data_IF_859853919533
#
_entry.id   IF_859853919533
#
_cell.length_a   1.000
_cell.length_b   1.000
_cell.length_c   1.000
_cell.angle_alpha   90.00
_cell.angle_beta   90.00
_cell.angle_gamma   90.00
#
_symmetry.space_group_name_H-M   'P 1'
#
loop_
_entity.id
_entity.type
_entity.pdbx_description
1 polymer ?
#
# COMPACT_ATOMS: atom_id res chain seq x y z
N UNK A 1 3.17 78.12 -23.06
CA UNK A 1 3.24 76.96 -23.62
C UNK A 1 4.21 76.08 -22.57
N UNK A 2 3.40 75.65 -21.81
CA UNK A 2 3.88 74.66 -20.27
C UNK A 2 2.49 73.98 -20.15
N UNK A 3 2.44 73.00 -20.57
CA UNK A 3 1.48 71.57 -20.66
C UNK A 3 1.83 70.74 -21.11
N UNK A 4 2.09 69.92 -20.83
CA UNK A 4 1.89 68.15 -21.32
C UNK A 4 3.13 67.60 -21.19
N UNK A 5 3.42 67.57 -19.59
CA UNK A 5 4.52 66.43 -19.12
C UNK A 5 4.16 65.49 -17.92
N UNK A 6 3.23 65.56 -17.33
CA UNK A 6 2.43 64.94 -16.35
C UNK A 6 1.22 63.49 -16.39
N UNK A 7 0.53 63.68 -17.42
CA UNK A 7 -0.05 62.60 -17.91
C UNK A 7 0.40 61.17 -17.94
N UNK A 8 1.50 60.94 -18.50
CA UNK A 8 2.26 60.13 -18.44
C UNK A 8 2.45 59.31 -16.93
N UNK A 9 2.50 59.31 -16.28
CA UNK A 9 3.39 58.70 -14.92
C UNK A 9 2.60 57.75 -14.04
N UNK A 10 0.88 58.55 -14.05
CA UNK A 10 -0.19 57.89 -13.36
C UNK A 10 -0.57 56.27 -13.94
N UNK A 11 -0.71 56.63 -15.58
CA UNK A 11 -0.89 55.63 -16.36
C UNK A 11 -0.04 54.41 -16.31
N UNK A 12 1.53 54.56 -16.29
CA UNK A 12 2.70 53.86 -16.20
C UNK A 12 2.87 52.98 -14.99
N UNK A 13 2.10 53.95 -13.77
CA UNK A 13 2.01 53.12 -12.50
C UNK A 13 1.14 52.21 -12.09
N UNK A 14 -0.14 52.74 -12.99
CA UNK A 14 -1.47 51.42 -13.31
C UNK A 14 -1.05 50.15 -13.43
N UNK A 15 -0.39 50.88 -14.56
CA UNK A 15 -0.22 49.10 -15.32
C UNK A 15 1.12 48.47 -14.83
N UNK A 16 1.76 49.01 -13.94
CA UNK A 16 2.96 48.01 -12.99
C UNK A 16 2.75 47.55 -12.01
N UNK A 17 1.29 47.99 -11.49
CA UNK A 17 0.26 47.75 -10.15
C UNK A 17 -0.17 46.29 -10.80
N UNK A 18 -0.81 46.59 -12.23
CA UNK A 18 -1.61 45.56 -12.69
C UNK A 18 -0.59 44.03 -12.96
N UNK A 19 0.60 44.38 -13.63
CA UNK A 19 1.57 43.45 -14.15
C UNK A 19 2.12 42.72 -12.71
N UNK A 20 2.12 43.48 -11.58
CA UNK A 20 2.88 43.07 -10.19
C UNK A 20 2.08 42.52 -9.72
N UNK A 21 1.04 42.96 -9.65
CA UNK A 21 -0.09 41.89 -9.11
C UNK A 21 -0.43 40.29 -10.03
N UNK A 22 -0.40 40.77 -11.29
CA UNK A 22 -0.60 38.91 -12.08
C UNK A 22 0.24 38.17 -11.79
N UNK A 23 1.54 38.75 -11.78
CA UNK A 23 2.73 37.91 -11.55
C UNK A 23 2.74 37.19 -9.95
N UNK A 24 1.67 38.29 -9.41
CA UNK A 24 1.54 37.83 -7.49
C UNK A 24 0.51 35.99 -7.36
N UNK A 25 -0.49 36.45 -8.50
CA UNK A 25 -1.53 35.60 -8.52
C UNK A 25 -0.84 34.37 -9.16
N UNK A 26 -0.27 34.83 -10.12
CA UNK A 26 0.26 33.51 -11.08
C UNK A 26 1.26 32.63 -9.87
N UNK A 27 2.24 33.54 -9.04
CA UNK A 27 3.10 32.74 -8.52
C UNK A 27 1.94 31.83 -7.16
N UNK A 28 1.42 32.20 -7.04
CA UNK A 28 0.53 31.91 -5.52
C UNK A 28 -0.33 30.59 -6.48
N UNK A 29 -1.05 30.71 -7.25
CA UNK A 29 -1.20 29.67 -8.66
C UNK A 29 -0.64 28.31 -8.35
N UNK A 30 0.46 28.79 -9.09
CA UNK A 30 1.82 27.46 -9.62
C UNK A 30 2.10 27.04 -7.85
N UNK A 31 2.65 27.94 -6.44
CA UNK A 31 2.86 27.48 -5.27
C UNK A 31 1.36 26.60 -5.16
N UNK A 32 0.13 26.26 -4.85
CA UNK A 32 -1.29 25.74 -4.91
C UNK A 32 -1.01 24.40 -5.62
N UNK A 33 -0.89 24.57 -6.76
CA UNK A 33 -0.63 23.50 -7.71
C UNK A 33 0.65 22.55 -7.65
N UNK A 34 1.55 23.45 -6.68
CA UNK A 34 2.82 22.03 -6.27
C UNK A 34 2.76 21.71 -5.46
N UNK A 35 1.88 22.48 -4.04
CA UNK A 35 1.37 21.78 -3.03
C UNK A 35 0.51 20.83 -3.46
N UNK A 36 -0.36 21.07 -4.23
CA UNK A 36 -1.66 20.14 -4.48
C UNK A 36 -0.76 18.81 -5.01
N UNK A 37 -0.11 18.56 -5.94
CA UNK A 37 0.72 17.81 -6.64
C UNK A 37 1.68 16.81 -5.32
N UNK A 38 2.20 17.51 -4.52
CA UNK A 38 3.33 16.79 -3.58
C UNK A 38 2.01 15.84 -2.66
N UNK A 39 0.74 16.52 -2.09
CA UNK A 39 -0.08 16.05 -0.89
C UNK A 39 -0.76 15.05 -1.79
N UNK A 40 -1.24 14.98 -3.42
CA UNK A 40 -2.31 14.37 -3.53
C UNK A 40 -1.77 13.06 -4.44
N UNK A 41 -0.81 13.56 -5.22
CA UNK A 41 -0.93 12.28 -6.64
C UNK A 41 0.75 12.42 -6.41
N UNK A 42 1.22 11.21 -6.85
CA UNK A 42 2.78 10.55 -7.13
C UNK A 42 2.72 10.30 -8.00
N UNK A 43 3.60 9.77 -9.05
CA UNK A 43 3.79 9.11 -9.92
C UNK A 43 5.61 7.71 -9.16
N UNK A 44 4.55 6.73 -9.32
CA UNK A 44 5.95 5.51 -9.27
C UNK A 44 5.88 4.82 -11.01
N UNK A 45 7.11 4.09 -10.83
CA UNK A 45 7.64 3.11 -12.11
C UNK A 45 7.18 1.82 -11.63
N UNK A 46 6.14 0.97 -12.55
CA UNK A 46 6.56 -0.56 -12.27
C UNK A 46 7.40 -1.41 -12.35
N UNK A 47 8.39 -1.61 -11.78
CA UNK A 47 9.89 -2.78 -12.08
C UNK A 47 9.54 -3.90 -12.28
N UNK A 48 8.55 -4.55 -11.57
CA UNK A 48 8.25 -6.00 -11.89
C UNK A 48 6.90 -6.60 -12.61
N UNK A 49 6.62 -7.97 -12.59
CA UNK A 49 5.85 -8.28 -13.35
C UNK A 49 4.45 -8.66 -12.37
N UNK A 50 4.98 -8.87 -11.07
CA UNK A 50 3.78 -9.53 -9.58
C UNK A 50 2.34 -8.66 -10.42
N UNK A 51 1.67 -7.87 -10.83
CA UNK A 51 0.94 -7.54 -10.90
C UNK A 51 0.65 -7.49 -12.61
N UNK A 52 0.91 -8.55 -13.06
CA UNK A 52 0.47 -8.53 -14.65
C UNK A 52 -0.82 -9.54 -14.21
N UNK A 53 -1.83 -8.91 -15.44
CA UNK A 53 -1.27 -8.08 -16.35
C UNK A 53 -1.88 -6.56 -16.12
N UNK A 54 -2.92 -6.71 -14.88
CA UNK A 54 -2.91 -5.08 -14.73
C UNK A 54 -2.04 -4.36 -15.14
N UNK A 55 -0.78 -4.04 -14.12
CA UNK A 55 0.58 -3.81 -14.52
C UNK A 55 1.39 -4.40 -14.91
N UNK A 56 2.34 -3.61 -15.29
CA UNK A 56 3.63 -4.67 -16.30
C UNK A 56 4.60 -3.63 -15.94
N UNK A 57 6.12 -4.57 -16.14
CA UNK A 57 7.10 -3.38 -16.24
C UNK A 57 7.44 -2.53 -17.07
N UNK A 58 7.53 -1.24 -17.17
CA UNK A 58 7.83 -0.03 -17.54
C UNK A 58 6.28 0.69 -17.62
N UNK A 59 5.39 -0.02 -16.66
CA UNK A 59 4.20 1.02 -16.52
C UNK A 59 4.83 2.04 -15.36
N UNK A 60 4.08 3.25 -15.75
CA UNK A 60 4.64 4.70 -14.83
C UNK A 60 3.18 5.19 -14.44
N UNK A 61 2.78 4.60 -12.88
CA UNK A 61 0.97 4.60 -12.51
C UNK A 61 1.01 5.99 -11.50
N UNK A 62 -0.38 6.76 -11.86
CA UNK A 62 -0.73 7.64 -10.76
C UNK A 62 -1.20 7.04 -9.69
N UNK A 63 -0.64 7.47 -8.36
CA UNK A 63 -0.92 7.09 -6.76
C UNK A 63 -1.58 8.23 -6.37
N UNK A 64 -3.14 8.10 -6.02
CA UNK A 64 -3.82 9.13 -5.30
C UNK A 64 -3.41 8.69 -3.97
N UNK A 65 -2.46 9.56 -2.82
CA UNK A 65 -2.29 9.91 -1.61
C UNK A 65 -3.57 10.53 -0.43
N UNK A 66 -4.19 11.17 -0.85
CA UNK A 66 -5.15 11.86 -0.37
C UNK A 66 -5.87 10.86 0.64
N UNK A 67 -6.28 9.51 0.00
CA UNK A 67 -6.84 8.18 -0.05
C UNK A 67 -6.61 8.20 1.83
N UNK A 68 -5.05 7.69 1.56
CA UNK A 68 -4.82 7.21 2.97
C UNK A 68 -3.92 8.67 4.02
N UNK A 69 -4.12 10.13 3.52
CA UNK A 69 -3.94 11.22 4.05
C UNK A 69 -2.08 10.85 3.54
N UNK A 70 -1.44 12.72 2.87
CA UNK A 70 -0.20 12.38 2.01
C UNK A 70 0.44 11.98 3.58
N UNK A 71 2.10 12.07 3.61
CA UNK A 71 2.63 11.91 4.51
C UNK A 71 3.96 13.02 4.38
N UNK A 72 4.67 13.68 5.08
CA UNK A 72 5.33 14.86 5.43
C UNK A 72 6.66 14.28 6.06
N UNK A 73 7.49 13.89 5.91
CA UNK A 73 8.91 13.22 6.53
C UNK A 73 9.92 14.35 6.05
N UNK A 74 11.42 14.10 7.19
CA UNK A 74 12.35 14.26 6.37
C UNK A 74 12.78 13.32 5.78
N UNK A 75 12.77 13.86 4.22
CA UNK A 75 14.07 13.05 3.35
C UNK A 75 14.55 12.87 3.01
N UNK A 76 15.95 13.89 3.84
CA UNK A 76 16.89 13.50 4.15
C UNK A 76 17.61 12.27 4.87
N UNK A 77 17.01 12.38 6.29
CA UNK A 77 17.29 11.31 7.49
C UNK A 77 16.70 9.62 6.86
N UNK A 78 15.18 10.32 6.28
CA UNK A 78 14.84 8.72 5.73
C UNK A 78 15.56 8.43 4.73
N UNK A 79 16.81 8.77 3.71
CA UNK A 79 17.91 8.45 2.86
C UNK A 79 19.12 7.80 3.31
N UNK A 80 19.19 8.25 4.66
CA UNK A 80 19.74 7.63 5.82
C UNK A 80 19.70 6.77 6.59
N UNK A 81 18.67 6.06 6.42
CA UNK A 81 17.82 4.95 7.17
C UNK A 81 17.59 5.27 8.30
N UNK A 82 17.88 6.67 9.04
CA UNK A 82 17.75 6.84 10.17
C UNK A 82 15.80 6.64 10.50
N UNK A 83 15.33 7.14 11.94
CA UNK A 83 14.14 7.05 12.32
C UNK A 83 13.46 8.49 11.93
N UNK A 84 12.44 8.44 11.28
CA UNK A 84 12.09 9.80 10.96
C UNK A 84 10.88 9.71 11.55
N UNK A 85 10.16 10.83 11.99
CA UNK A 85 8.71 11.42 12.57
C UNK A 85 8.00 11.54 11.01
N UNK A 86 7.57 10.70 11.08
CA UNK A 86 5.98 10.94 10.14
C UNK A 86 4.52 11.32 10.58
N UNK A 87 4.32 12.37 9.78
CA UNK A 87 3.13 13.24 10.37
C UNK A 87 2.26 12.97 8.94
N UNK A 88 1.53 13.05 9.20
CA UNK A 88 0.03 12.27 8.17
C UNK A 88 -0.93 12.89 8.10
N UNK A 89 -1.30 13.64 6.94
CA UNK A 89 -2.36 14.82 6.76
C UNK A 89 -3.37 14.33 6.80
N UNK A 90 -4.93 14.55 7.39
CA UNK A 90 -5.89 13.82 7.28
C UNK A 90 -6.69 12.84 5.99
N UNK A 91 -7.40 11.76 6.70
CA UNK A 91 -7.55 11.18 5.16
C UNK A 91 -8.88 11.49 4.17
N UNK A 92 -8.44 11.60 2.66
CA UNK A 92 -9.90 12.11 2.18
C UNK A 92 -11.32 11.07 1.56
N UNK A 93 -10.18 9.54 1.75
CA UNK A 93 -11.43 8.60 1.81
C UNK A 93 -10.91 7.27 2.53
N UNK A 94 -11.15 5.93 1.78
CA UNK A 94 -10.85 4.71 2.30
C UNK A 94 -10.46 3.91 1.18
N UNK A 95 -9.60 2.80 1.46
CA UNK A 95 -9.44 1.64 0.60
C UNK A 95 -10.68 1.07 0.75
N UNK A 96 -11.15 0.50 -0.75
CA UNK A 96 -12.00 -0.51 -1.47
C UNK A 96 -11.00 -1.73 -1.18
N UNK A 97 -12.18 -3.15 -1.52
CA UNK A 97 -11.72 -4.16 -1.96
C UNK A 97 -11.38 -4.10 -3.45
N UNK A 98 -10.34 -4.81 -4.09
CA UNK A 98 -9.89 -4.60 -5.62
C UNK A 98 -8.95 -3.58 -5.80
N UNK A 99 -8.88 -2.69 -4.74
CA UNK A 99 -8.06 -1.17 -4.66
C UNK A 99 -6.24 -1.77 -5.18
N UNK A 100 -5.71 -1.20 -5.88
CA UNK A 100 -4.56 -1.53 -6.09
C UNK A 100 -3.17 -0.46 -5.43
N UNK A 101 -2.94 -0.79 -3.99
CA UNK A 101 -2.11 -0.31 -3.21
C UNK A 101 -0.54 -0.22 -3.69
N UNK A 102 -0.51 1.08 -3.39
CA UNK A 102 1.26 1.53 -3.45
C UNK A 102 1.33 1.21 -1.66
N UNK A 103 2.28 0.97 -1.27
CA UNK A 103 2.86 0.55 0.12
C UNK A 103 4.70 0.42 0.66
N UNK A 104 5.02 0.77 1.45
CA UNK A 104 5.95 0.37 2.17
C UNK A 104 6.18 -1.32 2.08
N UNK A 105 6.78 -2.28 2.00
CA UNK A 105 6.97 -3.72 2.25
C UNK A 105 7.20 -3.52 4.14
N UNK A 106 6.57 -4.05 4.51
CA UNK A 106 6.47 -4.65 6.05
C UNK A 106 8.04 -5.23 6.74
N UNK A 107 8.17 -6.03 5.70
CA UNK A 107 9.44 -7.08 6.19
C UNK A 107 10.64 -6.65 5.74
N UNK A 108 11.50 -5.47 5.79
CA UNK A 108 12.66 -5.14 5.03
C UNK A 108 14.07 -6.18 5.41
N UNK A 109 14.32 -6.31 6.44
CA UNK A 109 15.13 -7.26 6.96
C UNK A 109 15.29 -8.59 7.14
N UNK A 110 14.06 -9.19 7.40
CA UNK A 110 13.98 -10.06 7.96
C UNK A 110 12.32 -10.43 8.12
N UNK A 111 11.85 -11.76 8.04
CA UNK A 111 10.28 -12.16 7.86
C UNK A 111 9.64 -11.91 9.37
N UNK A 112 10.46 -11.87 10.45
CA UNK A 112 10.74 -11.57 11.99
C UNK A 112 10.08 -10.85 12.63
N UNK A 113 10.24 -9.70 11.75
CA UNK A 113 9.83 -7.89 12.44
C UNK A 113 9.13 -7.24 11.46
N UNK A 114 8.60 -6.27 12.22
CA UNK A 114 7.52 -5.47 11.11
C UNK A 114 8.93 -3.79 11.44
N UNK A 115 9.08 -3.86 10.26
CA UNK A 115 9.76 -2.46 10.09
C UNK A 115 9.75 -1.87 8.88
N UNK A 116 9.49 -0.01 8.78
CA UNK A 116 8.60 0.97 7.69
C UNK A 116 10.29 1.12 6.81
N UNK A 117 10.77 0.39 5.50
CA UNK A 117 11.73 1.19 4.95
C UNK A 117 10.72 2.57 4.02
N UNK A 118 11.01 3.80 4.22
CA UNK A 118 10.51 4.33 3.60
C UNK A 118 11.06 4.73 2.00
N UNK A 119 12.10 4.28 1.58
CA UNK A 119 12.07 4.66 -0.29
C UNK A 119 11.63 3.17 -0.64
N UNK A 120 11.28 2.25 -0.24
CA UNK A 120 11.01 0.77 -0.84
C UNK A 120 9.62 0.66 -0.97
N UNK A 121 9.11 0.40 -2.41
CA UNK A 121 7.58 0.50 -2.36
C UNK A 121 7.15 -0.89 -2.84
N UNK A 122 5.86 -1.00 -2.79
CA UNK A 122 5.33 -2.08 -3.63
C UNK A 122 4.56 -2.23 -4.21
N UNK A 123 3.39 -2.90 -4.64
CA UNK A 123 2.16 -2.69 -5.36
C UNK A 123 1.95 -3.61 -5.21
N UNK A 124 0.43 -4.05 -5.01
CA UNK A 124 -0.46 -5.13 -4.37
C UNK A 124 -1.73 -4.57 -4.49
N UNK A 125 -2.96 -6.14 -4.69
CA UNK A 125 -4.15 -5.56 -4.88
C UNK A 125 -4.72 -5.70 -3.67
N UNK A 126 -5.66 -4.40 -2.81
CA UNK A 126 -6.13 -5.21 -2.06
C UNK A 126 -7.53 -5.84 -1.87
N UNK A 127 -6.62 -7.63 -1.29
CA UNK A 127 -7.89 -8.37 -1.39
C UNK A 127 -9.15 -8.62 -0.13
N UNK A 128 -8.65 -7.86 1.36
CA UNK A 128 -9.16 -8.29 2.19
C UNK A 128 -9.11 -6.84 3.02
N UNK A 129 -10.19 -6.58 3.36
CA UNK A 129 -10.28 -5.23 4.46
C UNK A 129 -10.13 -5.26 5.91
N UNK A 130 -9.98 -4.37 6.67
CA UNK A 130 -10.22 -4.68 8.05
C UNK A 130 -11.15 -5.15 8.36
N UNK A 131 -11.57 -6.11 9.57
CA UNK A 131 -12.58 -6.64 10.43
C UNK A 131 -13.02 -7.95 9.39
N UNK A 132 -12.70 -7.87 8.39
CA UNK A 132 -13.19 -9.15 7.37
C UNK A 132 -12.32 -11.01 8.15
N UNK A 133 -13.15 -11.80 7.31
CA UNK A 133 -12.65 -13.29 8.06
C UNK A 133 -11.99 -13.80 6.46
N UNK A 134 -11.33 -14.05 6.30
CA UNK A 134 -11.10 -14.63 4.86
C UNK A 134 -10.12 -16.04 4.70
N UNK A 135 -10.34 -16.21 3.65
CA UNK A 135 -9.38 -17.79 3.44
C UNK A 135 -9.21 -17.99 2.06
N UNK A 136 -8.35 -19.04 1.22
CA UNK A 136 -8.51 -19.72 0.15
C UNK A 136 -8.47 -20.61 0.19
N UNK A 137 -9.26 -21.17 -0.86
CA UNK A 137 -9.57 -22.89 -1.00
C UNK A 137 -9.41 -23.04 -2.48
N UNK A 138 -9.12 -24.37 -2.41
CA UNK A 138 -8.50 -24.34 -3.95
C UNK A 138 -7.99 -23.19 -4.89
N UNK A 139 -7.60 -22.87 -4.38
CA UNK A 139 -6.52 -21.61 -5.12
C UNK A 139 -7.52 -20.02 -5.55
N UNK A 140 -8.90 -20.10 -4.66
CA UNK A 140 -9.90 -18.93 -4.45
C UNK A 140 -9.82 -18.19 -3.53
N UNK A 141 -9.83 -16.95 -3.55
CA UNK A 141 -9.77 -16.40 -2.48
C UNK A 141 -11.68 -16.41 -1.84
N UNK A 142 -11.95 -16.39 -0.56
CA UNK A 142 -12.99 -16.04 -0.90
C UNK A 142 -13.23 -15.00 0.86
N UNK A 143 -14.41 -14.52 1.14
CA UNK A 143 -14.58 -13.54 2.64
C UNK A 143 -15.94 -14.06 3.17
N UNK A 144 -15.81 -14.51 4.53
CA UNK A 144 -16.93 -14.68 4.72
C UNK A 144 -18.37 -14.03 4.81
N UNK A 145 -19.21 -13.98 4.60
CA UNK A 145 -20.42 -12.86 3.76
C UNK A 145 -20.25 -12.48 2.95
N UNK A 146 -19.26 -12.45 1.62
CA UNK A 146 -18.81 -11.75 0.67
C UNK A 146 -19.05 -12.49 -0.27
N UNK A 147 -20.30 -12.27 -1.61
CA UNK A 147 -19.94 -13.21 -2.69
C UNK A 147 -19.83 -12.35 -4.00
N UNK A 148 -18.96 -11.53 -3.85
CA UNK A 148 -18.07 -10.53 -5.00
C UNK A 148 -17.18 -11.13 -5.69
N UNK A 149 -16.29 -11.12 -6.49
CA UNK A 149 -15.38 -11.38 -7.42
C UNK A 149 -14.00 -10.72 -6.75
N UNK A 150 -13.33 -11.19 -6.41
CA UNK A 150 -11.82 -10.94 -5.48
C UNK A 150 -10.68 -11.37 -6.54
N UNK A 151 -9.93 -10.12 -6.83
CA UNK A 151 -8.92 -10.41 -7.01
C UNK A 151 -8.99 -11.08 -8.29
N UNK A 152 -7.49 -11.27 -9.06
CA UNK A 152 -7.49 -11.95 -10.36
C UNK A 152 -8.09 -13.18 -10.74
N UNK A 153 -9.24 -13.31 -11.26
CA UNK A 153 -9.99 -14.74 -11.10
C UNK A 153 -9.24 -15.70 -12.43
N UNK A 154 -8.47 -15.25 -13.00
CA UNK A 154 -7.84 -15.78 -14.20
C UNK A 154 -6.58 -16.46 -13.45
N UNK A 155 -5.92 -15.44 -12.63
CA UNK A 155 -4.80 -16.09 -11.85
C UNK A 155 -4.92 -17.29 -10.65
N UNK A 156 -6.21 -16.84 -10.53
CA UNK A 156 -6.96 -18.16 -9.36
C UNK A 156 -7.33 -19.42 -10.09
N UNK A 157 -7.69 -19.05 -11.26
CA UNK A 157 -8.17 -20.80 -12.15
C UNK A 157 -6.48 -21.44 -11.80
N UNK A 158 -5.66 -20.38 -12.64
CA UNK A 158 -3.84 -21.13 -12.68
C UNK A 158 -3.70 -21.83 -11.02
N UNK A 159 -4.02 -21.12 -10.20
CA UNK A 159 -3.39 -21.91 -8.90
C UNK A 159 -4.32 -22.90 -8.95
N UNK A 160 -5.45 -22.90 -8.88
CA UNK A 160 -6.17 -24.26 -9.08
C UNK A 160 -6.10 -25.03 -9.56
N UNK A 161 -5.02 -25.00 -11.08
CA UNK A 161 -4.84 -26.35 -11.49
C UNK A 161 -3.01 -26.67 -11.42
N UNK A 162 -3.03 -25.87 -10.06
CA UNK A 162 -1.31 -26.39 -9.73
C UNK A 162 -1.38 -28.06 -9.28
N UNK A 163 -0.46 -28.76 -10.21
CA UNK A 163 -0.02 -30.18 -9.12
C UNK A 163 1.09 -29.90 -8.51
N UNK A 164 1.59 -30.81 -7.92
CA UNK A 164 3.29 -31.12 -7.47
C UNK A 164 4.42 -30.93 -8.32
N UNK A 165 3.72 -31.76 -9.57
CA UNK A 165 4.86 -31.48 -10.25
C UNK A 165 5.03 -30.54 -11.08
N UNK A 166 4.07 -29.50 -11.36
CA UNK A 166 4.54 -28.49 -12.31
C UNK A 166 4.24 -27.22 -11.00
N UNK A 167 5.05 -27.44 -9.72
CA UNK A 167 5.51 -26.30 -8.97
C UNK A 167 6.80 -25.89 -9.01
N UNK A 168 7.30 -25.98 -10.20
CA UNK A 168 9.08 -25.39 -9.95
C UNK A 168 9.10 -23.96 -10.09
N UNK A 169 9.63 -23.41 -9.05
CA UNK A 169 9.99 -21.91 -8.96
C UNK A 169 9.08 -21.44 -7.89
N UNK A 170 7.42 -21.82 -7.88
CA UNK A 170 6.15 -22.18 -6.90
C UNK A 170 6.31 -22.36 -5.59
N UNK A 171 6.59 -21.18 -4.45
CA UNK A 171 6.93 -21.86 -3.08
C UNK A 171 4.97 -21.98 -2.89
N UNK A 172 4.93 -23.29 -2.53
CA UNK A 172 3.43 -23.73 -1.94
C UNK A 172 3.01 -23.33 -0.86
N UNK A 173 3.89 -23.50 0.47
CA UNK A 173 4.06 -23.31 1.64
C UNK A 173 3.44 -21.45 2.06
N UNK A 174 2.96 -21.37 3.09
CA UNK A 174 2.23 -20.01 3.29
C UNK A 174 2.22 -19.52 4.46
N UNK A 175 2.07 -18.75 4.75
CA UNK A 175 1.89 -17.81 5.87
C UNK A 175 1.26 -18.43 7.17
N UNK A 176 1.59 -18.63 8.59
CA UNK A 176 2.78 -18.08 9.04
C UNK A 176 3.49 -18.89 9.00
N UNK A 177 4.37 -19.93 8.11
CA UNK A 177 4.98 -20.83 8.17
C UNK A 177 5.34 -21.70 9.64
N UNK A 178 4.59 -22.23 9.91
CA UNK A 178 4.13 -23.14 11.30
C UNK A 178 3.79 -24.20 10.89
N UNK A 179 4.26 -25.38 11.35
CA UNK A 179 4.29 -26.79 11.15
C UNK A 179 2.62 -27.30 11.72
N UNK A 180 1.93 -27.02 12.41
CA UNK A 180 0.65 -26.92 12.76
C UNK A 180 -0.16 -25.83 12.45
N UNK A 181 -0.07 -24.76 11.64
CA UNK A 181 -0.24 -24.59 10.73
C UNK A 181 -0.37 -24.62 9.32
N UNK A 182 -0.68 -25.66 8.37
CA UNK A 182 -0.54 -26.18 7.51
C UNK A 182 -1.14 -25.46 6.35
N UNK A 183 -0.64 -24.37 6.14
CA UNK A 183 -1.13 -23.30 4.58
C UNK A 183 -0.82 -23.07 3.68
N UNK A 184 -1.12 -23.12 2.74
CA UNK A 184 -0.69 -23.68 1.23
C UNK A 184 -1.36 -22.37 0.39
N UNK A 185 -0.79 -21.80 -0.63
CA UNK A 185 -1.40 -20.99 -1.93
C UNK A 185 -2.59 -21.21 -2.33
N UNK A 186 -3.06 -22.60 -2.13
CA UNK A 186 -4.28 -23.55 -2.71
C UNK A 186 -5.51 -23.44 -1.37
N UNK A 187 -4.71 -23.47 -0.28
CA UNK A 187 -5.48 -23.72 1.06
C UNK A 187 -4.96 -23.12 2.17
N UNK A 188 -5.96 -22.35 2.76
CA UNK A 188 -5.24 -20.85 3.51
C UNK A 188 -6.32 -20.71 4.20
N UNK A 189 -6.13 -20.20 5.74
CA UNK A 189 -6.99 -19.80 6.92
C UNK A 189 -7.97 -20.68 6.95
N UNK A 190 -9.19 -20.39 7.94
CA UNK A 190 -9.70 -18.95 7.99
C UNK A 190 -8.83 -17.87 8.83
N UNK A 191 -8.44 -16.75 7.86
CA UNK A 191 -7.42 -15.90 8.75
C UNK A 191 -8.63 -14.46 8.82
N UNK A 192 -8.44 -13.85 10.43
CA UNK A 192 -8.80 -13.08 10.70
C UNK A 192 -8.71 -11.54 10.53
N UNK A 193 -8.32 -10.54 9.74
CA UNK A 193 -8.15 -9.05 9.53
C UNK A 193 -8.47 -8.04 10.40
N UNK A 194 -7.81 -8.18 11.47
CA UNK A 194 -8.16 -7.66 12.77
C UNK A 194 -8.68 -5.88 12.04
N UNK A 195 -9.38 -5.13 12.99
CA UNK A 195 -9.67 -3.60 12.39
C UNK A 195 -9.38 -2.78 13.54
N UNK A 196 -9.21 -1.41 13.51
CA UNK A 196 -8.95 -1.10 14.74
C UNK A 196 -10.17 -1.07 15.78
N UNK A 197 -9.21 -0.80 16.95
CA UNK A 197 -10.26 -1.23 17.96
C UNK A 197 -11.28 -2.61 17.97
N UNK A 198 -10.71 -2.98 17.27
CA UNK A 198 -11.39 -4.91 17.52
C UNK A 198 -10.23 -5.48 18.33
N UNK A 199 -10.72 -6.70 19.23
CA UNK A 199 -10.17 -7.13 20.41
C UNK A 199 -10.38 -9.06 19.71
N UNK A 200 -9.34 -9.40 19.73
CA UNK A 200 -9.00 -10.77 19.85
C UNK A 200 -8.56 -11.44 20.72
N UNK A 201 -9.10 -12.83 20.78
CA UNK A 201 -8.57 -13.25 21.67
C UNK A 201 -6.84 -14.14 21.57
N UNK A 202 -6.41 -14.16 22.24
CA UNK A 202 -5.00 -14.70 22.26
C UNK A 202 -4.59 -15.75 22.43
N UNK A 203 -4.91 -17.01 21.70
CA UNK A 203 -4.78 -18.34 22.01
C UNK A 203 -3.33 -18.91 21.31
N UNK A 204 -3.24 -20.30 21.11
CA UNK A 204 -2.03 -20.74 20.57
C UNK A 204 -1.80 -20.23 19.43
N UNK A 205 -2.91 -20.19 18.38
CA UNK A 205 -3.27 -20.08 17.42
C UNK A 205 -3.26 -18.65 16.95
N UNK A 206 -3.70 -17.04 17.55
CA UNK A 206 -3.80 -16.46 17.13
C UNK A 206 -2.33 -15.58 17.55
N UNK A 207 -1.46 -16.35 18.77
CA UNK A 207 0.28 -15.62 18.80
C UNK A 207 0.66 -16.36 17.50
N UNK A 208 0.93 -16.83 17.12
CA UNK A 208 1.19 -17.32 15.42
C UNK A 208 1.19 -16.20 14.54
N UNK A 209 -0.62 -16.21 14.33
CA UNK A 209 -1.11 -15.64 13.39
C UNK A 209 -0.39 -13.94 13.55
N UNK A 210 -0.80 -13.21 14.61
CA UNK A 210 -0.70 -12.03 15.20
C UNK A 210 0.74 -11.45 15.71
N UNK A 211 1.40 -12.17 16.50
CA UNK A 211 2.77 -11.45 17.08
C UNK A 211 3.50 -10.88 16.76
N UNK A 212 3.82 -10.52 15.05
CA UNK A 212 4.83 -9.53 14.75
C UNK A 212 3.83 -8.14 14.37
N UNK A 213 2.52 -8.16 14.53
CA UNK A 213 1.79 -7.12 14.98
C UNK A 213 1.47 -6.64 15.87
N UNK A 214 1.60 -7.35 17.20
CA UNK A 214 1.10 -7.22 18.11
C UNK A 214 2.69 -6.29 18.80
N UNK A 215 3.66 -6.78 18.77
CA UNK A 215 4.70 -6.84 19.06
C UNK A 215 5.12 -5.49 18.52
N UNK A 216 5.14 -5.00 17.05
CA UNK A 216 5.06 -4.07 16.06
C UNK A 216 4.74 -2.49 16.80
N UNK A 217 3.03 -2.94 17.34
CA UNK A 217 2.23 -2.05 18.17
C UNK A 217 2.54 -1.62 19.17
N UNK A 218 3.09 -2.36 20.14
CA UNK A 218 3.35 -2.44 21.77
C UNK A 218 4.84 -2.03 22.07
N UNK A 219 5.85 -2.64 21.37
CA UNK A 219 7.13 -2.46 21.24
C UNK A 219 7.29 -3.48 22.22
N UNK A 220 7.23 -4.46 22.67
CA UNK A 220 6.86 -5.51 23.57
C UNK A 220 7.27 -6.74 23.41
N UNK A 221 7.95 -7.80 23.37
CA UNK A 221 7.89 -9.40 23.01
C UNK A 221 6.43 -9.97 23.48
N UNK A 222 5.74 -10.60 22.71
CA UNK A 222 4.85 -11.40 22.61
C UNK A 222 5.14 -12.78 22.59
N UNK A 223 4.95 -13.77 24.16
CA UNK A 223 5.68 -14.81 24.29
C UNK A 223 4.72 -15.87 24.72
N UNK A 224 4.25 -16.93 24.88
CA UNK A 224 3.67 -18.40 25.16
C UNK A 224 4.38 -18.98 26.39
N UNK A 225 4.04 -19.30 27.10
CA UNK A 225 4.40 -20.03 28.17
C UNK A 225 3.50 -21.29 28.40
N UNK A 226 3.30 -22.42 28.25
CA UNK A 226 2.46 -23.23 28.18
C UNK A 226 1.13 -23.23 27.14
N UNK A 227 -0.14 -22.66 28.20
CA UNK A 227 -1.55 -22.59 27.57
C UNK A 227 -1.40 -20.68 28.08
N UNK A 228 -0.67 -19.86 28.48
CA UNK A 228 -0.45 -18.48 28.97
C UNK A 228 0.72 -17.91 28.03
N UNK A 229 -0.43 -16.78 27.71
CA UNK A 229 0.15 -15.91 26.71
C UNK A 229 0.55 -14.72 27.69
N UNK A 230 1.89 -13.90 27.12
CA UNK A 230 2.78 -12.79 28.12
C UNK A 230 3.09 -11.78 26.78
N UNK A 231 1.96 -10.35 27.35
CA UNK A 231 2.84 -8.96 26.18
C UNK A 231 3.65 -8.79 27.23
N UNK A 232 5.18 -8.58 27.19
CA UNK A 232 6.36 -8.30 28.06
C UNK A 232 5.69 -9.35 29.25
N UNK A 233 5.98 -8.65 30.07
CA UNK A 233 5.56 -9.60 31.55
C UNK A 233 4.16 -9.60 32.40
N UNK A 234 3.14 -8.88 31.50
CA UNK A 234 1.66 -9.05 31.76
C UNK A 234 1.60 -9.93 31.20
N UNK A 235 0.19 -10.65 32.04
CA UNK A 235 -0.64 -12.04 31.27
C UNK A 235 -1.72 -11.41 30.66
N UNK A 236 -1.94 -11.53 29.14
CA UNK A 236 -3.05 -11.50 28.45
C UNK A 236 -4.27 -12.64 27.67
N UNK A 237 -5.28 -12.46 27.99
CA UNK A 237 -6.04 -13.51 27.07
C UNK A 237 -6.88 -12.66 25.90
N UNK A 238 -6.78 -11.48 25.52
CA UNK A 238 -7.36 -11.00 24.35
C UNK A 238 -6.50 -9.73 24.02
N UNK A 239 -5.97 -9.38 22.89
CA UNK A 239 -5.76 -8.08 22.27
C UNK A 239 -6.73 -7.15 21.83
N UNK A 240 -6.61 -5.67 21.84
CA UNK A 240 -7.00 -4.99 21.25
C UNK A 240 -6.75 -3.82 19.71
N UNK A 241 -6.51 -4.09 18.89
CA UNK A 241 -5.63 -3.72 18.28
C UNK A 241 -5.62 -2.31 17.79
N UNK A 242 -4.72 -1.56 17.87
CA UNK A 242 -4.42 -0.28 17.64
C UNK A 242 -4.71 0.24 16.62
N UNK A 243 -4.62 -0.64 15.19
CA UNK A 243 -4.51 -0.40 13.62
C UNK A 243 -5.62 -1.20 12.83
N UNK A 244 -5.45 -0.42 11.93
CA UNK A 244 -6.42 -1.17 10.82
C UNK A 244 -5.25 -2.11 10.19
N UNK A 245 -5.27 -4.20 9.57
CA UNK A 245 -4.79 -4.29 8.68
C UNK A 245 -5.75 -4.81 7.25
N UNK A 246 -4.60 -4.98 6.88
CA UNK A 246 -5.36 -5.59 5.22
C UNK A 246 -4.52 -6.62 4.73
N UNK A 247 -5.06 -7.58 4.07
CA UNK A 247 -4.68 -8.46 2.96
C UNK A 247 -4.41 -8.21 1.87
N UNK A 248 -3.33 -8.25 1.13
CA UNK A 248 -2.85 -7.98 -0.08
C UNK A 248 -2.44 -9.25 -0.98
N UNK A 249 -2.99 -9.18 -2.20
CA UNK A 249 -2.02 -10.37 -3.42
C UNK A 249 -2.03 -9.58 -4.80
N UNK A 250 -0.85 -10.28 -5.44
CA UNK A 250 -0.78 -9.82 -6.50
C UNK A 250 -1.47 -10.51 -7.73
N UNK A 251 -1.40 -9.79 -8.88
CA UNK A 251 -2.28 -10.13 -9.85
C UNK A 251 -1.84 -11.23 -11.09
N UNK A 252 -0.55 -11.61 -10.29
CA UNK A 252 0.31 -12.49 -10.99
C UNK A 252 0.64 -13.54 -10.08
N UNK A 253 -0.35 -14.20 -9.58
CA UNK A 253 -0.50 -14.99 -8.13
C UNK A 253 1.00 -16.19 -8.05
N UNK A 254 1.57 -16.81 -9.12
CA UNK A 254 1.95 -17.75 -9.37
C UNK A 254 4.20 -16.43 -9.09
N UNK A 255 4.10 -15.61 -9.54
CA UNK A 255 4.84 -14.67 -9.49
C UNK A 255 4.76 -13.69 -8.07
N UNK A 256 3.99 -14.00 -7.06
CA UNK A 256 3.79 -12.30 -6.67
C UNK A 256 4.57 -13.15 -4.95
N UNK A 257 5.53 -12.19 -4.43
CA UNK A 257 5.50 -12.59 -2.95
C UNK A 257 4.72 -11.01 -1.98
N UNK A 258 3.53 -11.41 -1.51
CA UNK A 258 2.69 -10.79 -0.91
C UNK A 258 1.96 -11.49 0.17
N UNK A 259 0.90 -10.91 0.68
CA UNK A 259 0.10 -11.52 2.11
C UNK A 259 0.25 -13.00 2.25
N UNK A 260 -0.18 -13.79 1.21
CA UNK A 260 0.38 -15.16 1.59
C UNK A 260 1.28 -16.12 1.98
N UNK A 261 2.52 -14.97 2.30
CA UNK A 261 3.86 -15.40 2.33
C UNK A 261 4.47 -14.42 3.58
N UNK A 262 4.04 -13.36 4.10
CA UNK A 262 4.68 -12.51 4.59
C UNK A 262 3.14 -11.95 5.84
N UNK A 263 2.19 -12.24 5.69
CA UNK A 263 0.84 -11.87 6.42
C UNK A 263 0.16 -10.72 6.53
N UNK A 264 -0.47 -9.57 7.13
CA UNK A 264 -0.96 -8.79 7.20
C UNK A 264 -0.64 -7.38 6.83
N UNK A 265 -0.55 -6.23 6.18
CA UNK A 265 -0.34 -5.06 6.05
C UNK A 265 -0.77 -3.87 6.97
N UNK A 266 0.03 -3.16 7.75
CA UNK A 266 -0.81 -2.07 8.69
C UNK A 266 -1.02 -1.08 7.58
N UNK A 267 -1.70 -0.50 8.51
CA UNK A 267 -2.52 0.83 7.62
C UNK A 267 -1.64 1.76 7.10
N UNK A 268 -0.57 1.95 8.49
CA UNK A 268 0.18 3.15 8.44
C UNK A 268 1.03 2.87 7.44
N UNK A 269 1.41 1.71 6.54
CA UNK A 269 2.77 1.56 5.62
C UNK A 269 2.27 2.19 4.44
N UNK A 270 0.66 1.56 4.16
CA UNK A 270 -0.19 2.36 2.95
C UNK A 270 0.33 3.71 2.61
N UNK A 271 1.04 4.02 1.05
CA UNK A 271 1.10 5.38 0.52
C UNK A 271 -0.08 5.65 -0.22
N UNK A 272 -0.63 5.14 -0.67
CA UNK A 272 -1.97 6.12 -1.69
C UNK A 272 -2.44 4.59 -2.57
N UNK A 273 -3.38 5.17 -3.39
CA UNK A 273 -4.36 4.03 -4.69
C UNK A 273 -3.64 4.46 -5.61
N UNK A 274 -3.39 3.21 -6.53
CA UNK A 274 -3.01 3.49 -8.16
C UNK A 274 -4.37 3.64 -8.73
N UNK A 275 -4.39 4.91 -9.22
CA UNK A 275 -5.59 5.15 -9.93
C UNK A 275 -5.29 4.95 -11.51
N UNK A 276 -4.34 5.55 -12.38
CA UNK A 276 -4.04 5.10 -13.60
C UNK A 276 -2.60 4.81 -14.34
N UNK A 277 -2.17 4.40 -15.71
CA UNK A 277 -1.08 4.37 -16.31
C UNK A 277 -0.89 5.76 -17.01
N UNK A 278 -0.50 6.21 -16.45
CA UNK A 278 -0.41 7.62 -17.63
C UNK A 278 1.16 7.53 -18.55
N UNK A 279 1.64 6.64 -18.35
CA UNK A 279 2.97 6.04 -19.36
C UNK A 279 3.31 4.82 -19.22
N UNK A 280 3.50 4.29 -20.33
CA UNK A 280 4.09 3.01 -20.10
C UNK A 280 4.85 2.78 -21.47
N UNK A 281 6.43 2.07 -21.16
CA UNK A 281 7.97 2.03 -22.13
C UNK A 281 8.10 0.45 -21.99
N UNK A 282 7.79 -0.36 -23.05
CA UNK A 282 8.30 -2.01 -23.22
C UNK A 282 10.00 -1.35 -23.18
N UNK A 283 10.48 -2.01 -21.54
CA UNK A 283 11.50 -2.10 -21.51
C UNK A 283 12.56 -2.69 -22.27
N UNK A 284 12.58 -4.06 -23.08
CA UNK A 284 13.06 -4.78 -24.39
C UNK A 284 13.13 -3.99 -25.46
N UNK A 285 12.10 -3.28 -25.63
CA UNK A 285 12.48 -2.48 -27.10
C UNK A 285 12.85 -1.15 -27.36
N UNK A 286 11.96 -0.42 -25.79
CA UNK A 286 11.52 0.52 -25.72
C UNK A 286 10.66 1.98 -26.40
N UNK A 287 9.91 1.00 -26.93
CA UNK A 287 8.34 1.43 -27.69
C UNK A 287 7.51 1.70 -26.66
N UNK A 288 7.18 3.16 -27.04
CA UNK A 288 5.90 3.15 -26.18
C UNK A 288 4.27 2.25 -26.77
N UNK A 289 4.01 2.10 -25.11
CA UNK A 289 2.46 1.05 -25.60
C UNK A 289 1.61 2.11 -25.35
N UNK A 290 1.04 2.64 -26.43
CA UNK A 290 -0.10 3.83 -26.34
C UNK A 290 -0.92 3.15 -26.03
N UNK A 291 -1.76 1.88 -26.48
CA UNK A 291 -2.87 1.06 -25.53
C UNK A 291 -3.01 1.27 -23.92
N UNK A 292 -2.12 1.35 -23.27
CA UNK A 292 -1.98 1.36 -21.84
C UNK A 292 -1.84 2.72 -20.83
N UNK A 293 -1.33 3.89 -22.36
CA UNK A 293 -1.19 5.58 -21.81
C UNK A 293 -2.41 5.49 -21.40
N UNK A 294 -2.76 6.66 -20.14
CA UNK A 294 -4.52 6.77 -19.50
C UNK A 294 -5.06 6.29 -19.12
N UNK A 295 -5.03 4.38 -19.37
CA UNK A 295 -5.50 3.40 -19.14
C UNK A 295 -5.95 3.90 -17.33
N UNK A 296 -7.11 3.41 -16.74
CA UNK A 296 -7.81 3.32 -15.54
C UNK A 296 -7.12 1.53 -15.18
N UNK A 297 -6.92 1.82 -14.02
CA UNK A 297 -6.62 0.91 -13.18
C UNK A 297 -7.82 0.22 -12.31
N UNK A 298 -8.17 -1.26 -12.32
CA UNK A 298 -9.42 -1.74 -12.10
C UNK A 298 -8.77 -3.20 -11.19
#
# INVERSE_FOLDING_TARGET
>A
MKDDCTVNGDSYLKYLDKLLTSVCVLSVLVAIKYLLHITTVVSFQIPTDSMYPTLQPGDNILVNKSIMGARIFNIWEAAEEKEVDIYRLPRLGKVKRNDVLVFHYPYPHKNDSLSMHLLKYYVKRCIVLPGDTMGIRKGHYYIKGINDSIGNIEAQKRIEKLQKENTRGIVMDAYPWDKYIDWTIQDFGPLHVPARGQTVAMDSTAVKLYRNLVEWEQKKPLTREENQVYLGDSLIQEYCFKENYYFVGGDYMENSKDSRYWGLLPEPYIVGVATRIWKSVDKSTGKMRWDRVMKRIE
#
